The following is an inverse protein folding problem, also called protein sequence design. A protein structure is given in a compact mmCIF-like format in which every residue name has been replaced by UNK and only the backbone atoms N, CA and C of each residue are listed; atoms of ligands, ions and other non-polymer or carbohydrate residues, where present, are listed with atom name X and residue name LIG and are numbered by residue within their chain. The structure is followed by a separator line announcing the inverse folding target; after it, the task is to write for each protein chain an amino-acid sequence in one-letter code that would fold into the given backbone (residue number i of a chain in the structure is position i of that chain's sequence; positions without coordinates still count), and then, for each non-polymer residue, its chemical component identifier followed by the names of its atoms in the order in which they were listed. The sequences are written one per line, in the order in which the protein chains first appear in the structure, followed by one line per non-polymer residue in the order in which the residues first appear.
data_IF_051862013494
#
_entry.id   IF_051862013494
#
_cell.length_a   1.000
_cell.length_b   1.000
_cell.length_c   1.000
_cell.angle_alpha   90.00
_cell.angle_beta   90.00
_cell.angle_gamma   90.00
#
_symmetry.space_group_name_H-M   'P 1'
#
loop_
_entity.id
_entity.type
_entity.pdbx_description
1 polymer ?
#
# COMPACT_ATOMS: atom_id res chain seq x y z
N UNK A 1 -8.64 -3.23 -8.98
CA UNK A 1 -9.74 -3.87 -8.04
C UNK A 1 -9.88 -3.77 -6.48
N UNK A 2 -10.78 -3.36 -5.29
CA UNK A 2 -10.74 -3.02 -4.21
C UNK A 2 -10.01 -4.62 -3.19
N UNK A 3 -8.87 -4.47 -2.38
CA UNK A 3 -8.35 -6.14 -2.09
C UNK A 3 -10.13 -6.80 -1.01
N UNK A 4 -9.79 -7.93 -1.14
CA UNK A 4 -10.99 -8.77 -0.31
C UNK A 4 -11.15 -8.29 0.95
N UNK A 5 -12.18 -8.00 1.58
CA UNK A 5 -12.22 -7.95 3.05
C UNK A 5 -11.18 -8.60 4.38
N UNK A 6 -11.43 -9.93 3.83
CA UNK A 6 -10.82 -11.27 4.33
C UNK A 6 -9.01 -10.48 4.60
N UNK A 7 -8.72 -10.30 3.13
CA UNK A 7 -7.19 -10.04 3.33
C UNK A 7 -7.04 -8.68 4.35
N UNK A 8 -7.96 -7.77 4.11
CA UNK A 8 -7.96 -6.56 5.49
C UNK A 8 -8.02 -6.54 6.89
N UNK A 9 -8.56 -7.65 7.04
CA UNK A 9 -8.67 -7.91 8.68
C UNK A 9 -7.71 -9.12 8.92
N UNK A 10 -6.89 -9.72 8.07
CA UNK A 10 -5.61 -10.40 8.38
C UNK A 10 -4.31 -9.11 8.25
N UNK A 11 -4.90 -8.19 7.44
CA UNK A 11 -3.37 -6.89 7.54
C UNK A 11 -3.74 -6.22 9.06
N UNK A 12 -4.93 -6.02 9.27
CA UNK A 12 -5.31 -5.50 10.79
C UNK A 12 -4.84 -5.67 11.90
N UNK A 13 -4.39 -7.62 11.80
CA UNK A 13 -4.01 -8.48 12.71
C UNK A 13 -2.30 -7.91 13.35
N UNK A 14 -2.18 -7.56 12.08
CA UNK A 14 -0.42 -7.10 12.23
C UNK A 14 0.01 -5.71 12.39
N UNK A 15 -1.39 -4.92 12.63
CA UNK A 15 -1.50 -3.52 13.00
C UNK A 15 -1.41 -3.39 14.57
N UNK A 16 -0.82 -1.94 14.89
CA UNK A 16 -1.46 -1.05 16.26
C UNK A 16 -2.94 -1.43 16.57
N UNK A 17 -3.33 -1.75 17.62
CA UNK A 17 -4.36 -1.81 18.27
C UNK A 17 -4.97 0.05 17.88
N UNK A 18 -6.00 0.27 17.34
CA UNK A 18 -6.97 1.42 16.89
C UNK A 18 -6.14 1.92 15.80
N UNK A 19 -5.66 1.16 15.17
CA UNK A 19 -5.23 1.75 13.87
C UNK A 19 -5.99 1.31 12.98
N UNK A 20 -6.49 2.58 11.61
CA UNK A 20 -7.46 2.18 10.57
C UNK A 20 -6.60 2.08 9.79
N UNK A 21 -7.07 1.34 8.47
CA UNK A 21 -6.67 0.90 7.03
C UNK A 21 -7.15 1.55 6.28
N UNK A 22 -6.49 2.54 5.23
CA UNK A 22 -7.21 3.57 4.30
C UNK A 22 -6.98 2.77 2.90
N UNK A 23 -6.04 1.95 2.50
CA UNK A 23 -5.39 1.52 1.37
C UNK A 23 -4.53 -0.02 1.55
N UNK A 24 -5.17 -0.55 1.08
CA UNK A 24 -3.90 -2.16 0.84
C UNK A 24 -4.29 -2.60 -1.08
N UNK A 25 -2.98 -2.52 -0.86
CA UNK A 25 -3.11 -3.25 -2.60
C UNK A 25 -1.50 -4.46 -2.29
N UNK A 26 -1.33 -5.20 -3.35
CA UNK A 26 -0.59 -5.68 -3.54
C UNK A 26 0.40 -5.40 -4.15
N UNK A 27 2.08 -5.90 -3.83
CA UNK A 27 3.06 -5.53 -4.43
C UNK A 27 4.48 -6.37 -4.71
N UNK A 28 5.06 -6.63 -5.44
CA UNK A 28 5.87 -7.77 -5.65
C UNK A 28 7.20 -6.98 -5.55
N UNK A 29 8.43 -7.23 -5.22
CA UNK A 29 9.78 -6.75 -5.35
C UNK A 29 10.56 -6.26 -6.36
N UNK A 30 10.43 -5.31 -6.98
CA UNK A 30 11.56 -5.39 -8.17
C UNK A 30 12.65 -5.68 -7.69
N UNK A 31 13.32 -6.62 -9.30
CA UNK A 31 14.66 -7.12 -9.66
C UNK A 31 15.45 -8.38 -8.69
N UNK A 32 14.31 -9.15 -7.47
CA UNK A 32 14.31 -10.08 -7.07
C UNK A 32 14.18 -11.41 -7.82
N UNK A 33 15.68 -12.71 -7.70
CA UNK A 33 15.14 -13.95 -8.19
C UNK A 33 14.11 -14.85 -7.09
N UNK A 34 12.81 -14.00 -8.69
CA UNK A 34 11.64 -14.94 -8.06
C UNK A 34 10.38 -13.99 -7.49
N UNK A 35 9.42 -13.93 -7.67
CA UNK A 35 8.69 -13.83 -6.98
C UNK A 35 8.43 -13.06 -5.68
N UNK A 36 8.72 -12.46 -4.96
CA UNK A 36 8.60 -11.94 -3.27
C UNK A 36 7.31 -10.73 -3.65
N UNK A 37 6.03 -11.67 -3.05
CA UNK A 37 5.00 -10.79 -2.54
C UNK A 37 4.50 -10.08 -1.39
N UNK A 38 4.39 -8.76 -1.49
CA UNK A 38 3.70 -8.19 -0.38
C UNK A 38 2.36 -7.71 -0.32
N UNK A 39 1.93 -7.02 0.67
CA UNK A 39 1.04 -6.58 0.76
C UNK A 39 1.39 -4.95 1.20
N UNK A 40 1.07 -3.97 0.95
CA UNK A 40 1.12 -2.45 1.05
C UNK A 40 0.14 -1.85 1.66
N UNK A 41 0.31 -1.72 3.11
CA UNK A 41 -1.43 -1.50 3.82
C UNK A 41 -0.54 0.12 4.38
N UNK A 42 -1.54 1.11 3.57
CA UNK A 42 -1.21 2.30 3.95
C UNK A 42 -2.41 2.93 5.06
N UNK A 43 -2.07 3.15 6.32
CA UNK A 43 -2.39 3.14 7.21
C UNK A 43 -2.98 4.97 7.50
N UNK A 44 -3.63 5.07 8.79
CA UNK A 44 -3.66 6.50 9.31
C UNK A 44 -2.53 6.98 10.06
N UNK A 45 -1.81 6.17 10.62
CA UNK A 45 -0.50 6.69 10.87
C UNK A 45 0.43 5.75 10.92
N UNK A 46 0.79 5.20 9.96
CA UNK A 46 1.61 4.42 9.19
C UNK A 46 1.37 3.56 7.92
N UNK A 47 2.63 3.38 7.17
CA UNK A 47 2.84 2.54 6.17
C UNK A 47 3.35 1.22 6.34
N UNK A 48 2.81 0.07 6.31
CA UNK A 48 3.01 -1.20 6.34
C UNK A 48 3.30 -1.68 5.56
N UNK A 49 4.71 -2.63 4.97
CA UNK A 49 5.19 -3.67 3.74
C UNK A 49 5.03 -4.75 4.67
N UNK A 50 4.60 -5.51 4.26
CA UNK A 50 3.81 -6.45 4.82
C UNK A 50 4.37 -8.01 3.77
N UNK A 51 5.41 -9.06 4.78
CA UNK A 51 5.58 -9.59 4.03
C UNK A 51 4.48 -10.91 4.03
N UNK A 52 4.07 -11.71 2.56
CA UNK A 52 3.14 -12.60 2.44
C UNK A 52 4.11 -14.18 2.42
N UNK A 53 3.32 -15.18 2.84
CA UNK A 53 3.42 -16.26 2.43
C UNK A 53 3.57 -16.90 1.75
N UNK A 54 4.98 -17.79 1.01
CA UNK A 54 5.35 -18.20 -0.16
C UNK A 54 4.37 -18.58 -1.27
N UNK A 55 3.49 -19.56 -0.72
CA UNK A 55 2.47 -19.80 -1.41
C UNK A 55 1.33 -19.15 -1.34
N UNK A 56 1.07 -18.64 -0.73
CA UNK A 56 0.01 -17.76 -0.90
C UNK A 56 0.45 -16.34 -0.33
N UNK A 57 0.36 -15.11 -1.40
CA UNK A 57 0.10 -13.81 -1.48
C UNK A 57 -0.97 -13.12 -1.29
N UNK A 58 -2.33 -13.46 -0.56
CA UNK A 58 -3.24 -12.96 0.10
C UNK A 58 -3.32 -13.38 1.83
N UNK A 59 -2.00 -13.77 2.18
CA UNK A 59 -1.97 -14.06 3.45
C UNK A 59 -0.49 -13.08 3.84
N UNK A 60 -0.95 -12.24 4.81
CA UNK A 60 0.18 -11.55 5.28
C UNK A 60 1.06 -12.20 6.51
N UNK A 61 2.41 -12.05 6.09
CA UNK A 61 3.24 -13.41 7.61
C UNK A 61 3.22 -12.60 8.84
N UNK A 62 4.47 -11.35 8.44
CA UNK A 62 5.49 -10.46 9.06
C UNK A 62 5.08 -9.09 8.42
N UNK A 63 5.70 -8.18 9.30
CA UNK A 63 6.15 -6.75 8.97
C UNK A 63 7.48 -6.75 8.35
N UNK A 64 7.33 -6.35 7.21
CA UNK A 64 8.94 -6.09 6.67
C UNK A 64 9.32 -4.87 6.67
N UNK A 65 8.45 -3.67 6.48
CA UNK A 65 8.98 -2.59 6.81
C UNK A 65 7.76 -1.85 7.73
N UNK A 66 7.89 -0.66 8.39
CA UNK A 66 7.20 0.33 9.14
C UNK A 66 7.51 1.60 8.82
N UNK A 67 6.78 2.34 8.17
CA UNK A 67 7.25 3.73 7.88
C UNK A 67 6.33 4.65 8.18
N UNK A 68 6.84 6.16 8.21
CA UNK A 68 5.64 7.17 8.89
C UNK A 68 4.62 7.53 7.75
N UNK A 69 3.12 7.46 8.00
CA UNK A 69 2.13 8.25 6.98
C UNK A 69 3.00 8.83 5.50
N UNK A 70 3.61 10.13 5.99
CA UNK A 70 3.80 10.62 5.87
C UNK A 70 5.69 10.28 4.76
N UNK A 71 5.32 8.93 4.43
CA UNK A 71 6.28 8.48 3.05
C UNK A 71 5.68 8.59 2.00
N UNK A 72 6.33 8.86 1.14
CA UNK A 72 5.98 9.09 0.05
C UNK A 72 5.89 7.92 -0.80
N UNK A 73 4.44 6.89 -2.12
CA UNK A 73 4.61 5.86 -2.06
C UNK A 73 5.70 6.09 -4.02
N UNK A 74 5.15 7.82 -4.27
CA UNK A 74 5.40 7.33 -6.17
C UNK A 74 7.03 8.83 -5.70
N UNK A 75 6.99 8.98 -6.66
CA UNK A 75 6.53 8.74 -8.33
C UNK A 75 6.51 7.21 -8.93
N UNK A 76 5.18 7.35 -9.25
CA UNK A 76 5.29 5.86 -10.69
C UNK A 76 6.31 5.75 -11.41
N UNK A 77 6.95 4.88 -11.76
CA UNK A 77 8.17 4.61 -12.71
C UNK A 77 7.03 3.88 -13.55
N UNK A 78 7.00 4.03 -15.31
CA UNK A 78 6.36 2.95 -16.11
C UNK A 78 7.16 2.11 -16.87
N UNK A 79 8.41 2.18 -16.35
CA UNK A 79 10.00 1.57 -17.52
C UNK A 79 10.27 -0.03 -16.49
N UNK A 80 10.59 -1.23 -16.64
CA UNK A 80 9.62 -1.65 -17.70
C UNK A 80 7.88 -1.88 -17.08
N UNK A 81 7.78 -1.85 -15.94
CA UNK A 81 6.14 -1.95 -14.87
C UNK A 81 6.08 -1.09 -14.15
N UNK A 82 4.91 -0.72 -14.39
CA UNK A 82 4.90 0.35 -12.95
C UNK A 82 5.38 -0.39 -11.44
N UNK A 83 5.90 0.98 -11.34
CA UNK A 83 7.07 0.71 -9.89
C UNK A 83 6.77 1.62 -9.28
N UNK A 84 7.01 1.64 -7.70
CA UNK A 84 6.88 2.52 -6.92
C UNK A 84 8.15 2.06 -5.70
N UNK A 85 8.34 2.93 -5.05
CA UNK A 85 9.10 3.34 -4.08
C UNK A 85 8.73 3.82 -2.89
N UNK A 86 9.21 2.49 -1.56
CA UNK A 86 9.15 2.61 -0.39
C UNK A 86 10.22 2.82 0.07
N UNK A 87 10.82 3.61 1.03
CA UNK A 87 11.74 3.74 1.45
C UNK A 87 12.98 3.37 0.47
N UNK A 88 13.53 2.67 0.88
CA UNK A 88 14.97 1.94 -0.22
C UNK A 88 14.43 0.99 -1.17
N UNK A 89 13.49 0.68 -1.58
CA UNK A 89 13.08 -0.66 -1.73
C UNK A 89 11.97 -0.27 -3.11
N UNK A 90 12.03 -1.08 -3.53
CA UNK A 90 10.98 -0.88 -5.28
C UNK A 90 10.20 -1.87 -5.32
N UNK A 91 9.39 -1.80 -5.84
CA UNK A 91 7.89 -2.43 -5.78
C UNK A 91 7.09 -2.18 -6.98
N UNK A 92 7.36 -3.65 -7.78
CA UNK A 92 6.07 -3.21 -8.82
C UNK A 92 4.67 -3.99 -8.30
N UNK A 93 3.81 -2.86 -9.16
CA UNK A 93 2.22 -2.79 -8.66
C UNK A 93 1.56 -2.67 -9.89
N UNK A 94 0.51 -3.68 -10.02
CA UNK A 94 -0.62 -3.58 -11.01
C UNK A 94 -1.10 -2.30 -10.88
N UNK A 95 -1.31 -2.20 -12.59
CA UNK A 95 -2.27 -0.51 -13.09
C UNK A 95 -3.34 -0.68 -12.62
N UNK A 96 -4.26 -1.60 -11.97
CA UNK A 96 -5.10 -1.65 -11.19
C UNK A 96 -5.29 -0.74 -9.76
N UNK A 97 -4.02 -0.82 -9.34
CA UNK A 97 -3.63 -0.10 -8.18
C UNK A 97 -2.85 0.93 -8.29
N UNK A 98 -3.09 1.97 -9.10
CA UNK A 98 -2.51 3.00 -9.49
C UNK A 98 -2.97 4.03 -8.88
N UNK A 99 -4.07 4.39 -9.30
CA UNK A 99 -4.81 4.79 -8.33
C UNK A 99 -4.91 5.30 -6.95
N UNK A 100 -4.94 3.94 -6.39
CA UNK A 100 -4.78 3.63 -5.13
C UNK A 100 -3.72 4.51 -4.51
N UNK A 101 -2.14 4.20 -5.03
CA UNK A 101 -0.90 4.41 -4.96
C UNK A 101 -1.10 6.30 -4.57
N UNK A 102 -1.39 6.63 -5.84
CA UNK A 102 -2.04 8.37 -6.10
C UNK A 102 -2.47 8.92 -5.03
N UNK A 103 -3.94 8.16 -5.01
CA UNK A 103 -4.61 8.89 -4.07
C UNK A 103 -3.99 9.08 -2.55
N UNK A 104 -3.56 7.72 -2.44
CA UNK A 104 -2.64 7.64 -1.08
C UNK A 104 -1.83 8.60 -0.82
N UNK A 105 -0.53 9.21 -1.75
CA UNK A 105 -0.03 9.84 -2.23
C UNK A 105 -0.84 11.68 -2.09
N UNK A 106 -1.56 11.79 -2.60
CA UNK A 106 -2.43 13.22 -2.63
C UNK A 106 -3.44 13.42 -1.44
N UNK A 107 -3.35 12.46 -0.71
CA UNK A 107 -3.96 12.34 0.73
C UNK A 107 -2.97 13.62 1.52
N UNK A 108 -2.15 12.99 1.45
CA UNK A 108 -0.91 13.98 2.25
C UNK A 108 -0.01 14.73 2.06
N UNK A 109 0.09 14.85 0.52
CA UNK A 109 1.57 15.76 -0.08
C UNK A 109 0.74 16.95 -1.01
N UNK A 110 -0.65 16.49 -1.22
CA UNK A 110 -1.58 17.58 -2.50
C UNK A 110 -3.12 17.71 -1.83
N UNK A 111 -3.05 17.67 -0.63
CA UNK A 111 -4.68 17.25 -0.12
C UNK A 111 -5.70 19.06 -0.55
N UNK A 112 -5.03 20.07 -0.88
CA UNK A 112 -5.73 20.81 -1.82
C UNK A 112 -6.13 20.86 -2.94
N UNK A 113 -5.92 19.50 -3.87
CA UNK A 113 -5.70 19.22 -4.92
C UNK A 113 -6.96 18.22 -4.81
N UNK A 114 -7.65 17.84 -3.80
CA UNK A 114 -8.53 16.71 -3.75
C UNK A 114 -10.46 17.21 -4.01
N UNK A 115 -10.69 16.59 -4.55
CA UNK A 115 -11.96 17.26 -4.83
C UNK A 115 -12.97 17.61 -3.28
N UNK A 116 -13.36 18.53 -2.78
CA UNK A 116 -14.59 18.86 -1.76
C UNK A 116 -15.42 17.52 -1.43
N UNK A 117 -15.43 17.00 0.07
CA UNK A 117 -16.07 15.89 0.58
C UNK A 117 -17.55 15.85 -0.22
N UNK A 118 -18.28 15.14 -0.85
CA UNK A 118 -19.33 16.09 -1.47
C UNK A 118 -20.79 15.40 0.29
N UNK A 119 -20.24 14.85 0.74
CA UNK A 119 -20.59 14.41 2.30
C UNK A 119 -20.17 14.53 3.35
N UNK A 120 -19.65 16.13 3.98
CA UNK A 120 -19.48 16.43 5.34
C UNK A 120 -19.69 15.99 6.41
N UNK A 121 -21.47 15.82 6.24
CA UNK A 121 -21.84 16.29 7.48
C UNK A 121 -22.05 14.50 8.16
N UNK A 122 -22.03 13.51 7.09
CA UNK A 122 -22.68 12.39 7.16
C UNK A 122 -21.57 11.14 7.69
#
# INVERSE_FOLDING_TARGET
MPVRRAIRERCRALMEPGEEIRYVFPATLSGAPGPAHFLVVVGDRRILVLSTRYFDRDSPADVYQALPRKTRLGPVDFTPTPTIHIGATHFEVSEEYLAVVTAADAEVFAPDTLPLDPLPDL
#
